data_IF_698416648899
#
_entry.id   IF_698416648899
#
_cell.length_a   1.000
_cell.length_b   1.000
_cell.length_c   1.000
_cell.angle_alpha   90.00
_cell.angle_beta   90.00
_cell.angle_gamma   90.00
#
_symmetry.space_group_name_H-M   'P 1'
#
loop_
_entity.id
_entity.type
_entity.pdbx_description
1 polymer ?
#
# COMPACT_ATOMS: atom_id res chain seq x y z
N UNK A 1 -25.35 6.22 -14.77
CA UNK A 1 -25.14 7.59 -13.68
C UNK A 1 -24.72 7.10 -12.60
N UNK A 2 -23.28 7.71 -12.01
CA UNK A 2 -22.66 7.05 -10.46
C UNK A 2 -22.78 8.47 -10.03
N UNK A 3 -23.62 8.67 -8.93
CA UNK A 3 -23.48 10.30 -8.48
C UNK A 3 -23.06 9.64 -6.75
N UNK A 4 -22.07 10.75 -6.73
CA UNK A 4 -21.70 10.90 -5.50
C UNK A 4 -21.87 12.62 -5.13
N UNK A 5 -22.38 12.13 -3.91
CA UNK A 5 -22.46 13.30 -2.72
C UNK A 5 -21.10 13.81 -1.92
N UNK A 6 -20.57 14.83 -1.84
CA UNK A 6 -19.47 14.87 -0.58
C UNK A 6 -19.65 16.20 -0.24
N UNK A 7 -19.31 16.09 0.52
CA UNK A 7 -19.42 17.01 1.63
C UNK A 7 -18.20 17.51 2.26
N UNK A 8 -17.97 18.61 2.81
CA UNK A 8 -16.82 19.80 3.61
C UNK A 8 -16.60 19.33 5.29
N UNK A 9 -15.63 19.41 5.91
CA UNK A 9 -15.27 19.00 6.75
C UNK A 9 -16.64 19.69 8.35
N UNK A 10 -17.45 20.42 7.70
CA UNK A 10 -18.66 21.06 8.87
C UNK A 10 -20.06 20.39 7.95
N UNK A 11 -19.98 18.94 7.39
CA UNK A 11 -21.09 18.72 6.88
C UNK A 11 -21.67 19.44 5.90
N UNK A 12 -20.96 20.35 5.37
CA UNK A 12 -21.81 21.12 3.96
C UNK A 12 -21.67 20.36 2.94
N UNK A 13 -22.74 20.40 1.99
CA UNK A 13 -22.36 19.73 0.25
C UNK A 13 -21.64 21.06 0.14
N UNK A 14 -20.38 20.40 -0.66
CA UNK A 14 -19.36 21.24 -1.77
C UNK A 14 -20.39 22.22 -2.71
N UNK A 15 -20.25 23.09 -2.95
CA UNK A 15 -21.27 23.37 -4.10
C UNK A 15 -20.23 24.67 -4.37
N UNK A 16 -19.03 25.06 -4.15
CA UNK A 16 -17.85 25.18 -5.29
C UNK A 16 -17.74 24.81 -6.26
N UNK A 17 -18.11 25.62 -7.41
CA UNK A 17 -17.70 25.00 -8.94
C UNK A 17 -16.27 24.97 -9.19
N UNK A 18 -15.30 25.19 -8.42
CA UNK A 18 -13.64 25.54 -8.97
C UNK A 18 -13.20 24.81 -8.13
N UNK A 19 -13.74 23.76 -7.05
CA UNK A 19 -13.49 22.73 -6.14
C UNK A 19 -14.03 21.36 -6.85
N UNK A 20 -15.16 22.02 -7.26
CA UNK A 20 -15.71 20.43 -8.35
C UNK A 20 -15.17 20.32 -9.50
N UNK A 21 -14.95 21.33 -10.20
CA UNK A 21 -13.81 20.84 -11.56
C UNK A 21 -12.82 20.48 -11.30
N UNK A 22 -11.96 20.66 -10.05
CA UNK A 22 -10.38 20.67 -9.81
C UNK A 22 -11.22 18.74 -9.36
N UNK A 23 -11.82 18.49 -8.95
CA UNK A 23 -11.83 17.12 -8.27
C UNK A 23 -11.90 16.12 -9.40
N UNK A 24 -13.45 16.53 -10.77
CA UNK A 24 -13.49 16.62 -11.98
C UNK A 24 -12.26 15.98 -12.39
N UNK A 25 -11.51 16.97 -12.59
CA UNK A 25 -10.49 17.34 -13.35
C UNK A 25 -9.30 16.24 -13.29
N UNK A 26 -9.15 16.33 -11.74
CA UNK A 26 -8.48 14.42 -10.98
C UNK A 26 -9.13 13.03 -11.51
N UNK A 27 -10.06 13.05 -11.38
CA UNK A 27 -10.68 11.90 -11.46
C UNK A 27 -10.43 11.16 -13.26
N UNK A 28 -10.98 12.17 -13.94
CA UNK A 28 -10.91 12.86 -15.23
C UNK A 28 -9.29 12.06 -15.64
N UNK A 29 -8.41 12.63 -14.67
CA UNK A 29 -6.37 12.56 -15.19
C UNK A 29 -7.03 10.62 -14.62
N UNK A 30 -7.14 10.53 -13.16
CA UNK A 30 -6.98 9.04 -12.87
C UNK A 30 -7.67 8.29 -14.14
N UNK A 31 -9.03 8.00 -14.62
CA UNK A 31 -9.79 7.33 -15.69
C UNK A 31 -8.87 7.79 -17.17
N UNK A 32 -8.47 8.53 -17.48
CA UNK A 32 -7.68 9.22 -18.68
C UNK A 32 -6.53 7.85 -18.77
N UNK A 33 -6.16 6.93 -18.65
CA UNK A 33 -5.46 5.68 -19.09
C UNK A 33 -6.12 4.72 -18.74
N UNK A 34 -6.98 4.22 -19.85
CA UNK A 34 -7.43 3.03 -20.14
C UNK A 34 -7.99 2.18 -19.31
N UNK A 35 -8.65 2.28 -17.88
CA UNK A 35 -9.05 1.42 -17.32
C UNK A 35 -10.60 1.10 -17.21
N UNK A 36 -11.20 0.57 -18.30
CA UNK A 36 -12.06 -0.40 -18.53
C UNK A 36 -12.26 -1.47 -17.08
N UNK A 37 -12.85 -1.06 -16.21
CA UNK A 37 -12.97 -2.29 -14.97
C UNK A 37 -13.70 -3.25 -15.38
N UNK A 38 -13.15 -3.89 -16.08
CA UNK A 38 -13.06 -5.66 -16.18
C UNK A 38 -12.37 -6.55 -15.41
N UNK A 39 -12.83 -7.52 -14.65
CA UNK A 39 -11.93 -8.18 -14.21
C UNK A 39 -11.06 -8.85 -15.81
N UNK A 40 -9.78 -8.81 -14.71
CA UNK A 40 -9.10 -8.54 -15.35
C UNK A 40 -8.47 -10.52 -16.45
N UNK A 41 -9.47 -10.88 -17.60
CA UNK A 41 -8.83 -12.10 -17.45
C UNK A 41 -7.79 -11.60 -18.76
N UNK A 42 -6.94 -12.61 -18.57
CA UNK A 42 -5.66 -12.42 -19.40
C UNK A 42 -5.90 -12.02 -20.80
N UNK A 43 -5.72 -10.82 -21.19
CA UNK A 43 -5.09 -9.90 -22.65
C UNK A 43 -4.06 -9.91 -23.15
N UNK A 44 -3.10 -10.74 -23.14
CA UNK A 44 -2.13 -10.77 -23.91
C UNK A 44 -2.96 -10.26 -25.32
N UNK A 45 -2.71 -8.67 -25.86
CA UNK A 45 -3.20 -8.09 -27.04
C UNK A 45 -1.94 -6.90 -27.01
N UNK A 46 -1.47 -6.64 -27.77
CA UNK A 46 -0.10 -5.68 -27.96
C UNK A 46 -0.93 -4.39 -28.21
N UNK A 47 -0.46 -3.55 -27.19
CA UNK A 47 0.20 -1.67 -27.39
C UNK A 47 1.49 -2.08 -26.86
N UNK A 48 2.65 -1.99 -27.62
CA UNK A 48 3.95 -1.70 -26.92
C UNK A 48 4.74 -0.47 -26.53
N UNK A 49 3.37 -0.10 -24.81
CA UNK A 49 4.29 0.38 -24.27
C UNK A 49 5.50 -0.14 -24.20
N UNK A 50 6.54 0.92 -24.39
CA UNK A 50 8.05 0.64 -24.17
C UNK A 50 8.18 0.82 -22.38
N UNK A 51 8.30 -0.59 -21.93
CA UNK A 51 8.34 -0.11 -20.07
C UNK A 51 9.92 0.56 -19.97
N UNK A 52 10.01 1.10 -19.22
CA UNK A 52 11.09 1.96 -18.92
C UNK A 52 11.40 1.00 -18.16
N UNK A 53 11.14 -0.11 -17.18
CA UNK A 53 11.63 -0.89 -16.09
C UNK A 53 11.04 -2.60 -16.56
N UNK A 54 11.42 -3.29 -15.78
CA UNK A 54 11.17 -4.82 -16.05
C UNK A 54 10.46 -4.81 -14.70
N UNK A 55 9.13 -5.23 -14.28
CA UNK A 55 8.27 -5.40 -13.17
C UNK A 55 8.17 -7.07 -12.49
N UNK A 56 8.68 -6.96 -11.49
CA UNK A 56 9.25 -8.53 -10.70
C UNK A 56 8.00 -8.41 -9.39
N UNK A 57 6.93 -9.71 -9.46
CA UNK A 57 6.16 -9.73 -8.70
C UNK A 57 6.45 -11.26 -8.19
N UNK A 58 6.37 -10.78 -6.86
CA UNK A 58 6.81 -11.87 -5.64
C UNK A 58 5.61 -11.94 -4.36
N UNK A 59 5.31 -13.20 -4.13
CA UNK A 59 3.93 -13.46 -3.16
C UNK A 59 4.77 -15.00 -2.85
N UNK A 60 4.46 -15.06 -1.19
CA UNK A 60 4.76 -16.30 -0.64
C UNK A 60 4.93 -15.97 0.95
N UNK A 61 5.78 -17.28 1.94
CA UNK A 61 5.58 -17.14 3.40
C UNK A 61 6.41 -16.00 3.88
N UNK A 62 6.24 -14.92 4.62
CA UNK A 62 7.41 -13.70 4.86
C UNK A 62 8.27 -14.69 6.12
N UNK A 63 9.17 -13.76 6.33
CA UNK A 63 9.77 -14.20 7.47
C UNK A 63 11.23 -13.03 7.79
N UNK A 64 11.72 -13.13 8.77
CA UNK A 64 12.73 -12.17 8.85
C UNK A 64 13.78 -11.82 8.37
N UNK A 65 14.13 -11.40 7.38
CA UNK A 65 15.00 -10.71 6.44
C UNK A 65 14.79 -11.26 5.30
N UNK A 66 13.75 -11.26 5.02
CA UNK A 66 12.99 -11.58 3.71
C UNK A 66 13.53 -10.75 2.62
N UNK A 67 13.10 -9.20 2.80
CA UNK A 67 13.23 -8.64 1.92
C UNK A 67 14.84 -8.06 1.84
N UNK A 68 15.43 -8.18 2.84
CA UNK A 68 16.99 -8.28 2.51
C UNK A 68 17.70 -9.16 1.38
N UNK A 69 17.15 -10.26 1.66
CA UNK A 69 17.72 -11.30 0.90
C UNK A 69 17.15 -11.31 -0.80
N UNK A 70 16.01 -10.59 -0.53
CA UNK A 70 15.69 -10.71 -1.84
C UNK A 70 16.19 -9.07 -2.64
N UNK A 71 16.61 -8.12 -1.73
CA UNK A 71 17.47 -6.95 -2.74
C UNK A 71 18.57 -7.31 -2.71
N UNK A 72 19.15 -8.04 -2.15
CA UNK A 72 20.86 -8.63 -2.04
C UNK A 72 20.92 -9.44 -3.49
N UNK A 73 20.13 -10.08 -3.39
CA UNK A 73 19.93 -11.15 -4.87
C UNK A 73 19.91 -9.93 -6.10
N UNK A 74 19.25 -8.77 -6.11
CA UNK A 74 18.74 -7.95 -7.02
C UNK A 74 19.87 -7.49 -7.28
N UNK A 75 20.67 -6.62 -6.42
CA UNK A 75 21.58 -6.21 -6.63
C UNK A 75 22.75 -6.98 -6.97
N UNK A 76 23.15 -8.41 -6.68
CA UNK A 76 24.51 -9.04 -7.07
C UNK A 76 24.05 -9.75 -8.83
N UNK A 77 22.60 -9.54 -9.39
CA UNK A 77 21.97 -9.83 -10.76
C UNK A 77 22.34 -8.93 -11.57
N UNK A 78 23.08 -7.56 -10.80
CA UNK A 78 23.07 -6.19 -11.49
C UNK A 78 21.68 -5.65 -11.77
N UNK A 79 20.83 -5.70 -10.77
CA UNK A 79 19.16 -5.34 -10.99
C UNK A 79 19.27 -3.79 -10.33
N UNK A 80 18.67 -2.58 -10.55
CA UNK A 80 18.47 -1.57 -10.03
C UNK A 80 17.14 -1.65 -9.75
N UNK A 81 16.75 -1.26 -8.11
CA UNK A 81 15.45 -0.60 -8.24
C UNK A 81 15.07 0.37 -7.98
N UNK A 82 14.00 0.62 -8.62
CA UNK A 82 13.76 2.28 -9.28
C UNK A 82 12.70 2.55 -8.19
N UNK A 83 11.40 1.16 -8.11
CA UNK A 83 10.49 1.65 -7.23
C UNK A 83 10.25 0.23 -6.94
N UNK A 84 10.07 0.31 -4.99
CA UNK A 84 9.45 -1.35 -4.56
C UNK A 84 8.10 -0.63 -3.91
N UNK A 85 7.07 -1.70 -3.97
CA UNK A 85 6.12 -1.93 -2.63
C UNK A 85 6.03 -3.20 -1.83
N UNK A 86 6.07 -3.26 -0.65
CA UNK A 86 6.06 -4.75 -0.05
C UNK A 86 5.39 -4.58 1.02
N UNK A 87 4.29 -5.50 1.22
CA UNK A 87 3.54 -5.98 1.90
C UNK A 87 3.30 -6.89 3.02
N UNK A 88 3.12 -6.92 4.06
CA UNK A 88 3.47 -8.21 5.12
C UNK A 88 2.00 -8.54 5.95
N UNK A 89 1.44 -9.48 5.62
CA UNK A 89 -0.04 -9.89 6.59
C UNK A 89 -0.33 -11.49 6.55
N UNK A 90 -0.03 -11.77 7.92
CA UNK A 90 -0.17 -13.20 8.75
C UNK A 90 0.41 -14.05 8.04
N UNK A 91 1.74 -13.51 7.71
CA UNK A 91 2.51 -14.36 7.77
C UNK A 91 2.99 -14.59 5.97
N UNK A 92 2.40 -14.27 5.35
CA UNK A 92 2.43 -13.86 3.74
C UNK A 92 2.73 -12.69 3.62
N UNK A 93 3.54 -12.39 2.57
CA UNK A 93 4.37 -11.20 1.71
C UNK A 93 4.10 -11.30 0.35
N UNK A 94 4.05 -10.25 -0.19
CA UNK A 94 3.94 -9.56 -1.78
C UNK A 94 4.35 -8.36 -1.76
N UNK A 95 5.36 -8.55 -3.23
CA UNK A 95 6.03 -7.65 -3.42
C UNK A 95 5.86 -7.32 -5.00
N UNK A 96 6.16 -5.61 -5.36
CA UNK A 96 5.54 -5.51 -6.61
C UNK A 96 6.89 -4.69 -6.92
N UNK A 97 7.80 -4.73 -7.71
CA UNK A 97 9.07 -4.22 -7.67
C UNK A 97 9.38 -3.79 -9.38
N UNK A 98 9.97 -2.48 -9.31
CA UNK A 98 10.08 -1.82 -10.73
C UNK A 98 11.87 -1.71 -10.76
N UNK A 99 12.44 -2.85 -11.32
CA UNK A 99 13.57 -3.00 -11.94
C UNK A 99 14.37 -2.36 -13.09
N UNK A 100 15.90 -1.93 -13.46
CA UNK A 100 16.19 -1.89 -14.74
C UNK A 100 17.45 -2.18 -14.84
N UNK A 101 18.53 -2.50 -15.49
CA UNK A 101 19.76 -2.99 -15.78
C UNK A 101 20.48 -1.82 -15.09
N UNK A 102 21.62 -1.94 -14.08
CA UNK A 102 21.85 -1.38 -13.89
C UNK A 102 23.11 -0.85 -14.91
N UNK A 103 23.81 -0.97 -15.95
CA UNK A 103 24.62 -0.82 -16.64
C UNK A 103 23.89 0.29 -17.63
N UNK A 104 23.16 -0.10 -18.02
CA UNK A 104 22.59 0.51 -19.19
C UNK A 104 20.87 1.84 -18.78
N UNK A 105 20.57 1.51 -17.30
CA UNK A 105 19.67 1.96 -16.80
C UNK A 105 17.78 1.86 -17.69
N UNK A 106 17.98 0.80 -18.20
CA UNK A 106 16.70 0.52 -19.46
C UNK A 106 16.15 -0.62 -18.77
N UNK A 107 14.46 -1.52 -19.01
CA UNK A 107 14.01 -2.30 -19.01
C UNK A 107 15.17 -3.30 -18.98
N UNK A 108 15.14 -4.53 -18.76
CA UNK A 108 15.85 -5.30 -18.21
C UNK A 108 14.88 -7.03 -19.53
N UNK A 109 15.50 -6.61 -20.81
CA UNK A 109 15.22 -7.42 -21.67
C UNK A 109 15.48 -9.09 -22.21
N UNK A 110 16.36 -9.02 -21.50
CA UNK A 110 17.54 -10.21 -21.81
C UNK A 110 16.47 -11.54 -21.29
N UNK A 111 15.99 -12.84 -21.85
CA UNK A 111 15.41 -13.64 -21.44
C UNK A 111 16.08 -14.85 -20.54
N UNK A 112 17.30 -14.92 -20.77
CA UNK A 112 17.96 -15.71 -20.17
C UNK A 112 18.22 -15.43 -18.73
N UNK A 113 18.37 -14.06 -18.60
CA UNK A 113 18.55 -13.25 -17.05
C UNK A 113 17.45 -13.23 -16.39
N UNK A 114 16.77 -12.82 -17.00
CA UNK A 114 15.01 -12.87 -16.64
C UNK A 114 14.64 -14.41 -15.92
N UNK A 115 15.11 -15.11 -16.93
CA UNK A 115 14.90 -16.43 -16.16
C UNK A 115 16.05 -16.76 -14.85
N UNK A 116 17.21 -16.43 -14.86
CA UNK A 116 17.72 -16.61 -13.89
C UNK A 116 18.08 -15.47 -12.75
N UNK A 117 16.85 -14.33 -12.97
CA UNK A 117 16.38 -13.24 -11.96
C UNK A 117 15.41 -14.26 -11.45
N UNK A 118 14.29 -14.88 -12.06
CA UNK A 118 13.36 -15.57 -11.84
C UNK A 118 13.07 -17.01 -10.54
N UNK A 119 14.13 -17.50 -11.07
CA UNK A 119 14.94 -18.73 -10.50
C UNK A 119 15.40 -18.28 -8.97
N UNK A 120 16.36 -17.48 -9.17
CA UNK A 120 16.68 -17.38 -7.81
C UNK A 120 16.10 -16.21 -7.03
N UNK A 121 15.09 -15.47 -7.03
CA UNK A 121 13.98 -15.62 -6.16
C UNK A 121 13.02 -16.04 -6.17
N UNK A 122 12.75 -17.03 -6.74
CA UNK A 122 11.65 -17.88 -6.31
C UNK A 122 12.21 -19.34 -5.18
N UNK A 123 13.86 -19.23 -5.28
CA UNK A 123 14.18 -20.14 -4.19
C UNK A 123 14.36 -19.55 -2.77
N UNK A 124 14.70 -17.63 -3.28
CA UNK A 124 14.54 -16.66 -1.63
C UNK A 124 13.12 -17.24 -1.18
N UNK A 125 12.38 -17.60 -1.65
CA UNK A 125 10.50 -17.21 -1.54
C UNK A 125 10.08 -18.46 -1.22
N UNK A 126 10.46 -19.84 -1.35
CA UNK A 126 10.47 -21.37 -1.10
C UNK A 126 10.76 -21.47 0.13
N UNK A 127 11.96 -20.86 0.83
CA UNK A 127 12.20 -21.27 2.30
C UNK A 127 12.12 -22.43 2.77
N UNK A 128 12.40 -23.54 3.32
CA UNK A 128 11.68 -24.51 3.93
C UNK A 128 10.54 -24.76 3.82
N UNK A 129 9.54 -25.04 3.27
CA UNK A 129 8.81 -26.42 3.14
C UNK A 129 7.41 -26.22 4.34
N UNK A 130 6.26 -25.47 3.42
CA UNK A 130 5.04 -26.05 4.04
C UNK A 130 4.26 -25.45 3.39
N UNK A 131 3.14 -26.40 2.31
CA UNK A 131 1.90 -26.18 2.10
C UNK A 131 1.55 -24.98 0.60
N UNK A 132 2.27 -23.62 0.63
CA UNK A 132 1.41 -23.18 -0.14
C UNK A 132 3.08 -22.26 -1.17
N UNK A 133 2.83 -22.54 -2.59
CA UNK A 133 3.97 -22.44 -3.58
C UNK A 133 4.21 -20.82 -3.42
N UNK A 134 5.41 -20.66 -3.38
CA UNK A 134 5.61 -19.06 -3.58
C UNK A 134 5.97 -18.52 -5.30
N UNK A 135 5.23 -17.66 -5.58
CA UNK A 135 5.47 -17.37 -7.06
C UNK A 135 6.29 -16.09 -7.11
N UNK A 136 7.05 -16.37 -8.20
CA UNK A 136 7.67 -15.04 -8.73
C UNK A 136 7.26 -14.85 -10.47
N UNK A 137 6.40 -13.65 -10.36
CA UNK A 137 6.28 -13.82 -12.01
C UNK A 137 7.47 -12.21 -12.43
N UNK A 138 7.82 -12.24 -13.64
CA UNK A 138 8.39 -11.40 -13.94
C UNK A 138 7.28 -10.83 -15.39
N UNK A 139 7.09 -9.46 -15.79
CA UNK A 139 6.61 -9.02 -16.36
C UNK A 139 7.01 -7.34 -16.96
N UNK A 140 6.24 -7.21 -18.68
CA UNK A 140 6.95 -5.97 -18.63
C UNK A 140 5.24 -5.26 -19.03
N UNK A 141 5.21 -3.82 -18.20
CA UNK A 141 4.29 -3.04 -18.39
C UNK A 141 3.78 -2.73 -17.15
N UNK A 142 2.97 -1.45 -17.41
CA UNK A 142 2.45 -0.25 -16.33
C UNK A 142 1.17 -1.17 -15.64
N UNK A 143 1.47 -1.62 -14.39
CA UNK A 143 0.22 -1.66 -13.50
C UNK A 143 0.40 -0.79 -12.54
N UNK A 144 -0.87 -0.44 -11.81
CA UNK A 144 -1.03 0.64 -10.27
C UNK A 144 -0.63 -0.62 -9.52
N UNK A 145 0.36 -0.41 -8.77
CA UNK A 145 1.26 -1.18 -7.82
C UNK A 145 0.63 -1.34 -6.61
N UNK A 146 -0.24 -0.35 -6.09
CA UNK A 146 -1.29 -0.96 -4.99
C UNK A 146 -2.50 -1.60 -5.19
N UNK A 147 -3.09 -1.71 -5.67
CA UNK A 147 -4.43 -2.16 -6.78
C UNK A 147 -3.77 -3.67 -7.14
N UNK A 148 -2.46 -4.24 -7.48
CA UNK A 148 -1.75 -5.50 -8.00
C UNK A 148 -1.09 -5.86 -6.39
N UNK A 149 -0.82 -5.41 -5.46
CA UNK A 149 -1.05 -6.15 -4.11
C UNK A 149 -1.90 -6.50 -3.34
N UNK A 150 -3.11 -5.32 -3.85
CA UNK A 150 -4.22 -5.75 -3.15
C UNK A 150 -4.96 -7.51 -3.74
N UNK A 151 -4.84 -7.55 -4.92
CA UNK A 151 -5.04 -9.00 -5.94
C UNK A 151 -3.85 -10.20 -5.22
N UNK A 152 -2.77 -9.66 -5.64
CA UNK A 152 -1.81 -10.51 -5.11
C UNK A 152 -2.11 -11.08 -3.43
N UNK A 153 -2.09 -10.21 -2.51
CA UNK A 153 -2.58 -10.59 -1.15
C UNK A 153 -3.87 -11.55 -1.19
N UNK A 154 -5.19 -11.42 -1.82
CA UNK A 154 -6.47 -12.08 -1.58
C UNK A 154 -5.96 -13.31 -2.37
N UNK A 155 -4.88 -13.33 -3.61
CA UNK A 155 -4.98 -14.77 -4.12
C UNK A 155 -4.38 -15.67 -3.31
N UNK A 156 -3.64 -15.16 -2.51
CA UNK A 156 -2.64 -15.98 -1.70
C UNK A 156 -3.11 -16.23 -0.19
N UNK A 157 -4.16 -15.76 0.09
CA UNK A 157 -5.30 -15.84 1.06
C UNK A 157 -4.90 -15.50 2.13
N UNK A 158 -4.08 -14.50 2.30
CA UNK A 158 -3.34 -13.89 3.62
C UNK A 158 -4.89 -13.41 4.35
N UNK A 159 -5.84 -13.53 4.36
CA UNK A 159 -7.01 -13.19 5.05
C UNK A 159 -7.29 -14.62 5.65
N UNK A 160 -6.80 -15.83 5.54
CA UNK A 160 -7.15 -16.90 6.77
C UNK A 160 -6.13 -16.82 7.67
N UNK A 161 -7.04 -16.67 8.87
CA UNK A 161 -6.22 -16.76 10.46
C UNK A 161 -6.22 -18.15 10.72
N UNK A 162 -4.61 -18.50 11.29
CA UNK A 162 -5.07 -19.85 12.09
C UNK A 162 -5.34 -19.24 13.75
N UNK A 163 -6.22 -20.09 14.23
CA UNK A 163 -7.12 -19.90 15.85
C UNK A 163 -5.03 -19.26 16.67
N UNK A 164 -4.01 -19.38 16.43
CA UNK A 164 -3.40 -19.47 17.18
C UNK A 164 -2.85 -18.12 17.53
N UNK A 165 -2.88 -16.75 16.45
CA UNK A 165 -2.82 -15.64 16.84
C UNK A 165 -4.11 -14.93 17.51
N UNK A 166 -4.90 -15.12 17.98
CA UNK A 166 -5.81 -14.28 18.57
C UNK A 166 -5.23 -13.18 20.01
N UNK A 167 -4.37 -13.18 19.90
CA UNK A 167 -3.25 -12.79 21.03
C UNK A 167 -3.12 -11.04 20.54
N UNK A 168 -3.81 -10.75 19.31
CA UNK A 168 -3.33 -9.01 19.32
C UNK A 168 -3.93 -8.57 19.64
N UNK A 169 -3.35 -7.25 20.67
CA UNK A 169 -3.84 -6.69 21.93
C UNK A 169 -4.64 -5.59 20.82
N UNK A 170 -4.39 -5.17 19.78
CA UNK A 170 -5.34 -3.81 19.15
C UNK A 170 -6.72 -3.98 18.52
N UNK A 171 -7.60 -3.36 18.73
CA UNK A 171 -8.67 -3.38 18.42
C UNK A 171 -9.03 -3.54 16.80
N UNK A 172 -9.43 -4.75 16.86
CA UNK A 172 -10.05 -5.36 15.16
C UNK A 172 -10.73 -4.07 14.52
N UNK A 173 -11.00 -4.42 13.55
CA UNK A 173 -12.01 -3.48 12.56
C UNK A 173 -13.31 -4.49 13.12
N UNK A 174 -14.17 -3.43 13.26
CA UNK A 174 -15.39 -4.20 13.25
C UNK A 174 -16.14 -4.37 11.90
N UNK A 175 -16.10 -5.24 11.70
CA UNK A 175 -16.72 -5.83 10.11
C UNK A 175 -18.36 -7.02 10.62
N UNK A 176 -19.36 -6.25 10.18
CA UNK A 176 -20.60 -7.21 9.94
C UNK A 176 -21.37 -7.23 8.47
N UNK A 177 -21.99 -8.05 7.74
CA UNK A 177 -22.44 -8.49 6.98
C UNK A 177 -23.85 -8.70 7.08
N UNK A 178 -25.23 -8.11 6.77
CA UNK A 178 -26.28 -8.60 6.80
C UNK A 178 -26.79 -8.84 5.56
N UNK A 179 -27.95 -9.58 5.17
CA UNK A 179 -29.04 -9.82 3.99
C UNK A 179 -30.37 -8.62 4.06
N UNK A 180 -30.14 -8.20 3.42
CA UNK A 180 -31.67 -7.43 3.14
C UNK A 180 -32.90 -8.68 1.78
N UNK A 181 -33.12 -9.45 3.38
CA UNK A 181 -34.42 -10.60 1.99
C UNK A 181 -34.87 -10.20 0.99
N UNK A 182 -36.02 -8.66 1.41
CA UNK A 182 -36.85 -8.22 0.60
C UNK A 182 -36.49 -7.33 -0.40
N UNK A 183 -35.06 -7.26 -0.92
CA UNK A 183 -34.63 -6.08 -1.63
C UNK A 183 -33.60 -7.15 -2.47
N UNK A 184 -33.14 -8.02 -2.23
CA UNK A 184 -31.84 -9.34 -3.02
C UNK A 184 -30.89 -8.32 -3.18
N UNK A 185 -29.88 -7.41 -2.11
CA UNK A 185 -28.54 -7.39 -1.64
C UNK A 185 -28.19 -7.52 -0.17
N UNK A 186 -26.95 -7.49 0.15
CA UNK A 186 -26.18 -7.46 1.07
C UNK A 186 -25.86 -5.79 2.16
N UNK A 187 -25.65 -5.47 2.94
CA UNK A 187 -25.35 -4.62 3.18
C UNK A 187 -24.16 -4.66 4.51
N UNK A 188 -22.61 -4.33 3.86
CA UNK A 188 -21.75 -4.89 4.49
C UNK A 188 -21.43 -3.15 5.05
N UNK A 189 -21.60 -3.01 6.66
CA UNK A 189 -20.57 -2.23 7.54
C UNK A 189 -19.57 -2.42 8.07
N UNK A 190 -18.69 -1.01 8.20
CA UNK A 190 -17.24 -1.79 8.69
C UNK A 190 -17.19 -0.05 9.73
N UNK A 191 -16.53 -0.21 11.15
CA UNK A 191 -16.34 0.36 11.75
C UNK A 191 -14.48 -0.02 12.16
N UNK A 192 -13.64 1.08 11.80
CA UNK A 192 -12.41 0.79 12.34
C UNK A 192 -11.67 2.35 12.09
N UNK A 193 -10.59 2.22 13.23
CA UNK A 193 -9.43 3.55 12.49
C UNK A 193 -9.26 3.74 11.39
N UNK A 194 -9.98 5.49 11.54
CA UNK A 194 -9.75 6.20 9.48
C UNK A 194 -8.26 6.34 9.46
N UNK A 195 -7.82 6.26 7.90
CA UNK A 195 -6.60 6.09 7.38
C UNK A 195 -6.89 6.36 5.99
N UNK A 196 -6.00 7.05 5.24
CA UNK A 196 -5.63 7.36 4.19
C UNK A 196 -5.81 5.62 3.33
N UNK A 197 -6.60 5.67 2.46
CA UNK A 197 -7.17 4.61 1.19
C UNK A 197 -7.86 3.59 1.87
N UNK A 198 -8.38 3.78 3.02
CA UNK A 198 -9.36 2.94 3.59
C UNK A 198 -10.48 2.70 2.40
N UNK A 199 -11.41 3.90 2.06
CA UNK A 199 -12.19 3.32 0.69
C UNK A 199 -11.42 3.07 0.03
N UNK A 200 -10.91 3.03 -0.55
CA UNK A 200 -10.26 2.04 -1.25
C UNK A 200 -9.86 1.09 -1.18
N UNK A 201 -9.25 0.30 0.06
CA UNK A 201 -8.59 -0.75 0.30
C UNK A 201 -10.18 -2.16 0.33
N UNK A 202 -11.11 -1.15 1.10
CA UNK A 202 -12.43 -1.95 0.88
C UNK A 202 -13.46 -2.07 -0.12
N UNK A 203 -13.20 -1.16 -0.88
CA UNK A 203 -14.00 -1.40 -2.70
C UNK A 203 -13.30 -2.43 -3.39
N UNK A 204 -11.89 -2.16 -3.49
CA UNK A 204 -10.52 -2.67 -4.11
C UNK A 204 -11.25 -4.49 -4.04
N UNK A 205 -11.56 -4.73 -2.31
CA UNK A 205 -11.73 -5.81 -1.63
C UNK A 205 -13.06 -6.41 -2.36
N UNK A 206 -14.06 -5.57 -2.01
CA UNK A 206 -16.00 -6.43 -2.19
C UNK A 206 -15.92 -6.22 -4.12
N UNK A 207 -14.78 -5.51 -4.81
CA UNK A 207 -14.55 -5.50 -6.28
C UNK A 207 -13.46 -6.84 -6.88
N UNK A 208 -12.43 -7.37 -5.71
CA UNK A 208 -11.52 -8.75 -6.15
C UNK A 208 -12.80 -9.98 -5.95
N UNK A 209 -13.51 -9.60 -4.88
CA UNK A 209 -14.44 -10.74 -4.18
C UNK A 209 -15.82 -10.54 -5.60
N UNK A 210 -15.49 -10.08 -6.86
CA UNK A 210 -16.74 -9.98 -7.41
C UNK A 210 -18.00 -9.39 -6.88
N UNK A 211 -18.24 -8.61 -5.79
CA UNK A 211 -19.10 -7.95 -5.64
C UNK A 211 -19.14 -6.47 -5.66
N UNK A 212 -20.57 -6.28 -6.69
CA UNK A 212 -20.90 -4.92 -7.36
C UNK A 212 -21.40 -3.44 -5.57
N UNK A 213 -20.52 -2.97 -5.64
CA UNK A 213 -21.22 -1.80 -4.80
C UNK A 213 -22.14 -0.93 -5.24
N UNK A 214 -23.22 -0.98 -5.21
CA UNK A 214 -24.23 -0.11 -6.01
C UNK A 214 -24.66 1.19 -5.13
N UNK A 215 -24.39 1.25 -4.16
CA UNK A 215 -24.51 2.40 -2.64
C UNK A 215 -23.89 2.10 -1.86
N UNK A 216 -22.88 3.14 -1.04
CA UNK A 216 -22.45 3.22 -0.26
C UNK A 216 -22.53 4.87 0.45
N UNK A 217 -22.21 4.85 1.83
CA UNK A 217 -21.72 5.86 2.82
C UNK A 217 -20.18 5.56 3.13
N UNK A 218 -19.70 6.72 3.62
CA UNK A 218 -18.70 6.78 4.05
C UNK A 218 -18.49 8.21 4.78
N UNK A 219 -18.50 7.64 6.18
CA UNK A 219 -17.94 8.82 6.99
C UNK A 219 -17.00 8.94 8.30
N UNK A 220 -16.26 9.73 8.41
CA UNK A 220 -15.17 10.09 9.06
C UNK A 220 -15.49 10.71 10.35
N UNK A 221 -15.78 10.29 11.76
CA UNK A 221 -16.21 10.65 12.77
C UNK A 221 -14.68 10.88 13.96
N UNK A 222 -13.66 11.97 13.74
CA UNK A 222 -12.14 11.96 14.91
C UNK A 222 -11.20 10.96 14.05
N UNK A 223 -10.61 9.72 14.71
CA UNK A 223 -10.25 8.88 14.62
C UNK A 223 -10.50 7.46 13.78
N UNK A 224 -11.72 7.67 13.98
CA UNK A 224 -12.68 6.40 13.65
C UNK A 224 -13.72 6.59 12.03
N UNK A 225 -13.51 5.76 11.38
CA UNK A 225 -14.41 5.58 9.83
C UNK A 225 -15.33 4.65 10.12
N UNK A 226 -16.70 5.35 9.44
CA UNK A 226 -17.55 4.29 9.41
C UNK A 226 -18.04 4.32 7.87
N UNK A 227 -18.09 2.92 7.14
CA UNK A 227 -18.78 2.58 5.82
C UNK A 227 -19.44 1.63 5.72
N UNK A 228 -20.73 2.08 5.24
CA UNK A 228 -21.62 1.21 4.68
C UNK A 228 -21.85 0.89 3.20
N UNK A 229 -21.48 -0.45 3.08
CA UNK A 229 -21.80 -0.48 1.77
C UNK A 229 -23.32 -1.32 1.00
N UNK A 230 -23.70 -1.08 0.11
CA UNK A 230 -24.73 -2.16 -0.40
C UNK A 230 -24.19 -2.81 -1.46
N UNK A 231 -24.28 -4.08 -1.01
CA UNK A 231 -23.39 -5.04 -2.04
C UNK A 231 -24.83 -6.30 -2.85
N UNK A 232 -24.56 -6.53 -4.11
CA UNK A 232 -24.78 -7.82 -4.78
C UNK A 232 -23.33 -8.17 -5.39
N UNK A 233 -23.46 -9.71 -5.32
CA UNK A 233 -22.68 -9.92 -6.08
C UNK A 233 -22.81 -9.89 -7.74
N UNK A 234 -21.99 -10.18 -8.49
CA UNK A 234 -21.81 -10.01 -10.13
C UNK A 234 -23.21 -10.92 -10.68
N UNK A 235 -23.28 -11.78 -10.31
CA UNK A 235 -24.21 -12.71 -10.91
C UNK A 235 -25.72 -12.14 -10.12
N UNK A 236 -25.88 -11.06 -9.27
CA UNK A 236 -26.97 -10.31 -9.42
C UNK A 236 -27.98 -10.70 -7.52
N UNK A 237 -27.12 -11.99 -6.84
CA UNK A 237 -27.62 -12.43 -5.68
C UNK A 237 -26.55 -11.68 -4.40
N UNK A 238 -27.23 -11.99 -3.51
CA UNK A 238 -26.81 -11.24 -2.09
C UNK A 238 -25.81 -12.27 -1.42
N UNK A 239 -25.37 -12.16 -0.64
CA UNK A 239 -24.08 -12.83 0.22
C UNK A 239 -25.11 -14.22 0.38
N UNK A 240 -24.80 -15.78 0.07
CA UNK A 240 -25.81 -16.50 -0.25
C UNK A 240 -25.52 -17.86 1.34
N UNK A 241 -24.30 -17.47 1.96
CA UNK A 241 -23.71 -18.60 2.53
C UNK A 241 -23.46 -17.92 4.10
N UNK A 242 -23.47 -18.69 5.23
CA UNK A 242 -22.39 -18.25 6.42
C UNK A 242 -20.91 -18.44 5.39
N UNK A 243 -20.80 -19.33 5.18
CA UNK A 243 -19.04 -19.27 5.03
C UNK A 243 -18.90 -18.28 4.05
N UNK A 244 -19.44 -17.83 2.81
CA UNK A 244 -19.25 -16.33 1.99
C UNK A 244 -19.79 -15.39 2.93
N UNK A 245 -20.11 -15.36 3.55
CA UNK A 245 -20.26 -14.33 4.72
C UNK A 245 -18.84 -13.81 5.70
N UNK A 246 -18.81 -14.87 6.28
CA UNK A 246 -17.44 -15.14 6.66
C UNK A 246 -16.20 -14.93 6.27
N UNK A 247 -16.16 -15.38 5.08
CA UNK A 247 -15.21 -14.70 3.84
C UNK A 247 -15.13 -13.25 3.56
N UNK A 248 -16.23 -12.84 3.18
CA UNK A 248 -16.33 -11.50 2.86
C UNK A 248 -15.66 -10.09 4.23
N UNK A 249 -16.14 -10.57 5.07
CA UNK A 249 -15.29 -10.01 6.97
C UNK A 249 -14.31 -10.52 7.48
N UNK A 250 -13.65 -11.74 7.05
CA UNK A 250 -11.95 -11.88 6.74
C UNK A 250 -11.35 -11.27 5.96
N UNK A 251 -11.63 -11.14 4.49
CA UNK A 251 -11.16 -10.62 3.69
C UNK A 251 -11.27 -8.92 3.90
N UNK A 252 -12.03 -8.18 4.16
CA UNK A 252 -11.93 -6.58 4.62
C UNK A 252 -11.19 -6.53 5.72
N UNK A 253 -11.15 -7.12 7.21
CA UNK A 253 -10.45 -7.54 8.35
C UNK A 253 -9.09 -7.02 7.62
N UNK A 254 -8.89 -8.02 6.97
CA UNK A 254 -7.66 -8.38 6.46
C UNK A 254 -7.18 -7.08 5.30
N UNK A 255 -7.72 -6.93 4.67
CA UNK A 255 -7.64 -5.25 3.98
C UNK A 255 -7.59 -4.08 4.75
N UNK A 256 -8.11 -3.76 5.80
CA UNK A 256 -7.72 -3.03 6.40
C UNK A 256 -6.41 -2.93 7.01
N UNK A 257 -6.66 -4.23 8.12
CA UNK A 257 -5.27 -4.36 8.96
C UNK A 257 -3.63 -4.32 7.86
N UNK A 258 -4.19 -4.55 6.52
CA UNK A 258 -2.62 -4.52 5.74
C UNK A 258 -1.83 -3.28 5.87
N UNK A 259 -2.49 -2.15 5.92
CA UNK A 259 -2.42 -0.89 5.97
C UNK A 259 -2.30 0.19 7.45
N UNK A 260 -2.76 -0.55 8.45
CA UNK A 260 -2.91 -0.39 9.84
C UNK A 260 -1.25 -0.02 10.12
N UNK A 261 -1.07 1.01 10.09
CA UNK A 261 0.26 1.26 10.31
C UNK A 261 1.01 0.99 11.80
N UNK A 262 1.19 -0.33 12.48
CA UNK A 262 1.72 -0.91 13.34
C UNK A 262 2.83 -1.11 13.54
N UNK A 263 4.05 -0.57 14.04
CA UNK A 263 5.17 -0.42 13.95
C UNK A 263 5.63 1.03 14.12
N UNK A 264 7.07 1.19 14.26
CA UNK A 264 8.01 1.94 13.76
C UNK A 264 8.03 2.87 12.02
N UNK A 265 7.71 3.95 12.23
CA UNK A 265 8.02 4.25 10.72
C UNK A 265 9.69 4.98 10.64
N UNK A 266 9.82 4.29 9.68
CA UNK A 266 11.25 5.02 9.37
C UNK A 266 11.25 5.58 7.61
N UNK A 267 11.93 7.31 7.86
CA UNK A 267 11.68 7.58 6.51
C UNK A 267 13.27 7.58 6.19
N UNK A 268 13.45 7.05 5.15
CA UNK A 268 14.58 7.60 4.42
C UNK A 268 14.94 8.30 3.49
N UNK A 269 15.89 9.55 3.40
CA UNK A 269 15.64 9.97 2.28
C UNK A 269 17.32 10.82 2.27
N UNK A 270 17.67 10.26 0.97
CA UNK A 270 19.42 9.75 0.60
C UNK A 270 19.81 10.14 -0.63
N UNK A 271 21.22 10.41 -1.23
CA UNK A 271 21.27 10.24 -2.63
C UNK A 271 21.24 8.68 -3.38
N UNK A 272 20.51 8.71 -4.45
CA UNK A 272 20.18 7.06 -4.31
C UNK A 272 21.87 6.67 -5.05
N UNK A 273 21.67 5.34 -5.21
CA UNK A 273 22.68 4.59 -5.32
C UNK A 273 22.78 2.84 -5.16
N UNK A 274 22.92 2.36 -6.45
CA UNK A 274 23.00 1.36 -6.56
C UNK A 274 22.96 0.32 -5.40
N UNK A 275 22.37 -0.50 -5.07
CA UNK A 275 22.56 -1.77 -3.95
C UNK A 275 22.21 -0.62 -2.43
N UNK A 276 21.78 0.43 -2.25
CA UNK A 276 21.81 0.87 -1.02
C UNK A 276 19.81 0.35 -0.28
N UNK A 277 19.19 -0.30 -1.22
CA UNK A 277 18.14 -0.82 -0.68
C UNK A 277 18.83 -1.96 0.06
N UNK A 278 19.90 -3.08 -0.68
CA UNK A 278 19.93 -3.58 0.06
C UNK A 278 21.24 -3.49 1.36
N UNK A 279 21.90 -2.62 1.14
CA UNK A 279 22.72 -2.37 2.48
C UNK A 279 21.45 -1.94 3.34
N UNK A 280 20.71 -1.03 3.37
CA UNK A 280 19.65 -0.48 4.53
C UNK A 280 18.69 -1.70 4.97
N UNK A 281 18.16 -2.43 4.27
CA UNK A 281 17.44 -3.96 4.84
C UNK A 281 18.24 -5.11 5.42
N UNK A 282 19.42 -4.76 5.14
CA UNK A 282 20.86 -6.06 5.86
C UNK A 282 21.33 -5.07 6.96
N UNK A 283 20.97 -3.73 7.24
CA UNK A 283 21.68 -3.44 8.61
C UNK A 283 19.88 -3.31 9.67
N UNK A 284 18.78 -3.33 8.85
CA UNK A 284 17.55 -3.38 9.83
C UNK A 284 17.80 -5.15 10.43
N UNK A 285 17.70 -6.12 9.14
CA UNK A 285 18.12 -7.41 9.61
C UNK A 285 19.11 -7.45 10.72
N UNK A 286 20.04 -7.45 10.54
CA UNK A 286 21.46 -7.44 11.56
C UNK A 286 20.59 -6.57 12.85
N UNK A 287 20.36 -5.40 12.98
CA UNK A 287 19.45 -4.88 14.46
C UNK A 287 17.75 -5.73 14.64
N UNK A 288 18.01 -6.88 13.88
CA UNK A 288 16.95 -7.20 14.73
C UNK A 288 15.43 -7.32 14.24
N UNK A 289 15.40 -6.11 13.39
CA UNK A 289 13.86 -5.69 12.79
C UNK A 289 13.41 -6.42 11.41
N UNK A 290 12.53 -6.52 11.48
CA UNK A 290 11.49 -7.06 10.29
C UNK A 290 10.58 -5.35 9.61
N UNK A 291 10.67 -5.81 7.97
CA UNK A 291 10.16 -4.71 7.73
C UNK A 291 8.50 -5.44 7.45
N UNK A 292 7.59 -4.73 7.81
CA UNK A 292 6.12 -5.16 7.49
C UNK A 292 5.29 -4.28 6.41
N UNK A 293 5.95 -3.05 5.66
CA UNK A 293 5.57 -2.48 4.87
C UNK A 293 7.09 -1.81 4.35
N UNK A 294 6.95 -1.86 3.32
CA UNK A 294 7.83 -1.00 2.45
C UNK A 294 7.32 -0.41 1.15
N UNK A 295 7.92 0.81 1.31
CA UNK A 295 7.46 1.69 -0.02
C UNK A 295 8.93 2.74 -0.40
N UNK A 296 9.58 2.26 -1.57
CA UNK A 296 10.87 2.19 -1.73
C UNK A 296 10.61 2.93 -3.43
N UNK A 297 11.33 4.34 -3.62
CA UNK A 297 11.59 4.90 -5.30
C UNK A 297 12.45 6.41 -4.90
N UNK A 298 12.61 6.09 -6.14
CA UNK A 298 13.43 7.25 -6.74
C UNK A 298 13.32 8.06 -7.39
N UNK A 299 13.76 9.30 -6.88
CA UNK A 299 13.03 10.78 -7.14
C UNK A 299 14.68 11.38 -8.19
N UNK A 300 14.84 11.49 -9.42
CA UNK A 300 15.87 12.04 -9.73
C UNK A 300 17.38 11.56 -9.26
N UNK A 301 17.83 12.15 -9.05
CA UNK A 301 19.00 11.21 -7.98
C UNK A 301 18.90 11.06 -6.65
N UNK A 302 17.69 10.99 -5.61
CA UNK A 302 17.28 10.52 -4.53
C UNK A 302 16.66 9.79 -4.25
N UNK A 303 16.99 8.90 -3.17
CA UNK A 303 15.90 7.78 -2.87
C UNK A 303 15.20 8.13 -1.72
N UNK A 304 13.90 8.11 -2.11
CA UNK A 304 12.81 8.41 -0.68
C UNK A 304 12.26 7.15 -0.59
N UNK A 305 12.67 6.37 1.14
CA UNK A 305 11.92 5.36 1.32
C UNK A 305 11.65 5.56 2.91
N UNK A 306 10.41 4.82 2.59
CA UNK A 306 9.28 4.19 3.38
C UNK A 306 9.43 2.79 3.83
N UNK A 307 9.41 3.16 5.00
CA UNK A 307 9.72 1.73 6.18
C UNK A 307 8.97 1.64 7.23
N UNK A 308 7.68 0.47 7.20
CA UNK A 308 7.11 0.21 8.82
C UNK A 308 7.94 -1.06 8.73
N UNK A 309 8.66 -0.88 10.87
CA UNK A 309 9.49 -1.80 11.49
C UNK A 309 8.84 -2.46 12.53
N UNK A 310 8.87 -3.82 12.60
CA UNK A 310 8.74 -4.43 14.45
C UNK A 310 9.84 -5.00 14.45
N UNK A 311 10.21 -5.24 15.95
CA UNK A 311 11.17 -5.89 16.18
C UNK A 311 10.84 -7.35 15.82
N UNK A 312 11.98 -8.55 15.90
CA UNK A 312 12.02 -9.61 15.76
C UNK A 312 10.82 -10.65 16.54
N UNK A 313 10.69 -9.89 17.77
CA UNK A 313 9.48 -10.53 18.63
C UNK A 313 7.85 -10.31 17.63
N UNK A 314 7.92 -9.38 16.88
CA UNK A 314 7.10 -8.75 16.17
C UNK A 314 5.40 -7.58 17.04
N UNK A 315 6.72 -6.90 17.62
CA UNK A 315 6.04 -6.12 18.95
C UNK A 315 6.54 -4.56 18.13
N UNK A 316 5.65 -3.78 18.13
CA UNK A 316 5.77 -2.40 17.93
C UNK A 316 6.70 -1.56 18.46
N UNK A 317 7.06 -1.52 19.56
CA UNK A 317 8.50 -1.13 20.43
C UNK A 317 9.54 -1.89 20.21
N UNK A 318 10.23 -0.75 19.62
CA UNK A 318 11.78 -0.70 19.17
C UNK A 318 12.17 -0.06 19.85
N UNK A 319 13.58 -1.01 20.60
CA UNK A 319 14.45 -0.50 21.72
C UNK A 319 15.01 0.85 21.49
N UNK A 320 15.34 2.01 21.91
CA UNK A 320 16.31 3.58 21.93
C UNK A 320 17.32 2.93 21.11
N UNK A 321 18.25 2.17 21.81
CA UNK A 321 19.53 1.46 21.66
C UNK A 321 19.86 1.09 20.33
N UNK A 322 18.86 0.24 19.98
CA UNK A 322 18.74 -0.02 18.53
C UNK A 322 18.62 0.73 17.16
N UNK A 323 17.88 2.09 17.97
CA UNK A 323 17.85 2.96 16.82
C UNK A 323 18.73 3.76 16.83
N UNK A 324 19.21 4.34 18.02
CA UNK A 324 20.89 4.43 17.74
C UNK A 324 21.51 4.12 16.79
N UNK A 325 21.55 2.76 16.90
CA UNK A 325 22.81 1.77 16.29
C UNK A 325 22.64 2.11 15.20
N UNK A 326 21.58 2.07 14.40
CA UNK A 326 20.90 2.09 12.82
C UNK A 326 21.27 3.49 13.00
N UNK A 327 20.82 4.35 13.22
CA UNK A 327 21.13 5.75 13.33
C UNK A 327 22.69 6.23 12.80
N UNK A 328 23.09 5.70 13.60
CA UNK A 328 24.97 5.33 13.51
C UNK A 328 25.49 4.88 12.05
N UNK A 329 25.10 3.93 11.97
CA UNK A 329 25.49 3.10 10.89
C UNK A 329 24.66 3.47 9.40
N UNK A 330 23.66 4.24 9.22
CA UNK A 330 22.76 4.77 7.79
C UNK A 330 23.66 5.87 7.80
N UNK A 331 23.04 6.60 9.35
CA UNK A 331 23.53 8.38 9.15
C UNK A 331 22.09 9.12 9.40
N UNK A 332 22.61 9.94 10.92
CA UNK A 332 21.32 10.45 11.63
C UNK A 332 20.65 11.64 10.69
N UNK A 333 21.30 12.48 9.98
CA UNK A 333 20.43 13.20 8.83
C UNK A 333 19.47 12.33 7.86
N UNK A 334 20.03 11.29 7.50
CA UNK A 334 19.67 10.36 5.93
C UNK A 334 17.92 9.68 6.65
N UNK A 335 17.87 9.11 8.11
CA UNK A 335 16.85 8.01 8.48
C UNK A 335 16.59 8.82 9.82
N UNK A 336 15.39 9.56 9.55
CA UNK A 336 14.27 9.72 10.13
C UNK A 336 13.12 9.33 10.90
N UNK A 337 13.47 9.10 12.44
CA UNK A 337 12.21 8.45 12.84
C UNK A 337 10.71 9.05 13.41
N UNK A 338 10.04 8.53 12.83
CA UNK A 338 8.48 8.83 13.56
C UNK A 338 7.41 7.71 14.01
N UNK A 339 7.51 8.47 14.93
CA UNK A 339 5.66 7.74 15.89
C UNK A 339 6.99 6.61 17.44
N UNK A 340 8.18 7.13 17.95
CA UNK A 340 8.71 6.90 18.93
C UNK A 340 8.25 7.78 19.93
N UNK A 341 7.85 6.92 21.33
CA UNK A 341 6.45 8.00 22.13
C UNK A 341 7.37 9.57 23.02
N UNK A 342 9.05 9.65 22.58
CA UNK A 342 9.76 10.40 23.76
C UNK A 342 9.61 11.99 22.32
N UNK A 343 9.19 11.39 20.65
CA UNK A 343 8.61 12.21 20.49
C UNK A 343 7.72 13.45 20.61
N UNK A 344 6.94 13.36 21.68
CA UNK A 344 5.52 13.27 22.27
C UNK A 344 6.21 14.82 23.35
N UNK A 345 7.74 15.20 23.81
CA UNK A 345 7.59 16.02 24.86
C UNK A 345 8.65 16.99 24.27
N UNK A 346 8.34 17.11 23.05
CA UNK A 346 8.65 18.77 22.53
C UNK A 346 7.40 19.78 22.72
N UNK A 347 7.85 20.60 23.59
CA UNK A 347 6.60 21.82 22.24
C UNK A 347 6.14 21.70 21.15
N UNK A 348 4.85 21.95 21.09
CA UNK A 348 4.65 22.53 19.76
C UNK A 348 5.22 23.60 19.04
N UNK A 349 6.83 23.06 18.71
CA UNK A 349 7.38 23.81 17.60
C UNK A 349 6.91 24.02 16.09
N UNK A 350 5.60 24.90 16.08
CA UNK A 350 5.72 25.09 14.82
C UNK A 350 6.90 24.93 13.66
N UNK A 351 6.61 23.91 13.17
CA UNK A 351 7.87 24.04 12.21
C UNK A 351 6.92 23.26 10.92
N UNK A 352 6.91 23.73 9.59
CA UNK A 352 5.85 23.55 8.82
C UNK A 352 5.83 21.93 8.26
N UNK A 353 5.77 20.86 8.49
CA UNK A 353 5.45 19.42 8.02
C UNK A 353 5.12 19.76 6.76
N UNK A 354 6.27 20.13 5.57
CA UNK A 354 5.64 20.40 4.40
C UNK A 354 5.56 18.66 3.90
N UNK A 355 4.68 17.78 4.14
CA UNK A 355 4.05 17.42 3.76
C UNK A 355 3.24 17.59 2.04
N UNK A 356 4.29 17.07 1.10
CA UNK A 356 4.43 17.70 -0.24
C UNK A 356 2.50 16.93 -1.10
N UNK A 357 1.70 17.93 -0.88
CA UNK A 357 0.50 17.62 -1.31
C UNK A 357 0.46 19.52 -1.74
N UNK A 358 1.36 20.05 -1.95
CA UNK A 358 1.70 21.40 -1.80
C UNK A 358 2.00 21.44 -3.45
N UNK A 359 0.62 20.74 -4.72
CA UNK A 359 0.48 21.65 -5.94
C UNK A 359 -0.67 21.88 -6.28
N UNK A 360 -1.59 22.00 -5.24
CA UNK A 360 -2.61 22.03 -5.62
C UNK A 360 -3.91 23.58 -5.17
N UNK A 361 -3.42 24.29 -3.86
CA UNK A 361 -3.67 25.34 -3.41
C UNK A 361 -2.30 26.52 -3.09
N UNK A 362 -2.29 26.98 -4.20
CA UNK A 362 -1.50 28.28 -3.55
C UNK A 362 -2.17 29.62 -3.54
N UNK A 363 -2.52 30.43 -2.78
CA UNK A 363 -3.47 31.24 -2.87
C UNK A 363 -2.00 32.43 -2.77
N UNK A 364 -2.17 33.21 -4.09
CA UNK A 364 -1.28 33.93 -4.69
C UNK A 364 -2.07 35.38 -3.50
N UNK A 365 -1.26 35.90 -2.11
CA UNK A 365 -1.42 37.06 -2.14
C UNK A 365 -0.91 38.15 -2.41
N UNK A 366 -1.41 39.15 -2.83
CA UNK A 366 -0.92 40.49 -3.05
C UNK A 366 -1.60 41.09 -2.23
N UNK A 367 -0.90 42.41 -1.19
CA UNK A 367 -1.46 43.43 -0.42
C UNK A 367 -1.29 44.49 -1.07
N UNK A 368 -2.12 44.86 -0.98
CA UNK A 368 -2.61 46.78 -0.79
C UNK A 368 -2.52 47.76 -2.43
N UNK A 369 -3.57 48.20 -2.48
CA UNK A 369 -3.73 49.71 -2.49
C UNK A 369 -5.28 50.33 -3.15
N UNK A 370 -6.19 50.87 -2.75
CA UNK A 370 -7.06 52.15 -3.41
C UNK A 370 -8.66 51.85 -2.63
N UNK A 371 -8.35 52.82 -1.64
CA UNK A 371 -9.15 53.66 -1.32
C UNK A 371 -9.80 54.84 -2.37
N UNK A 372 -11.26 54.45 -2.55
CA UNK A 372 -11.86 55.53 -3.19
C UNK A 372 -13.70 55.15 -3.67
N UNK A 373 -14.09 55.68 -2.74
CA UNK A 373 -15.47 57.00 -2.73
C UNK A 373 -16.45 56.46 -4.43
N UNK A 374 -17.46 56.27 -4.05
CA UNK A 374 -18.50 56.86 -3.01
C UNK A 374 -20.27 56.31 -2.51
#
# INVERSE_FOLDING_TARGET
MDVFNVTNQNGQKILDDLVLDEIVNYIRKCLGFGSCLLPSRRRSLGVESSSDYTLIELTGTDRPGLLSEVSAVLTNLECNVVNAEVWTHNKRAAAVMQVTDMKMGLAISDTERLGRIKERLCYVFKGSNRSRDAKTTVTMGKTQTERRLHQMMLEDRDYERYDKDRTNVNPRPMVSVVNWLDKDYSVVTIRCKDRPKLLFDTVCTLTDMQYVVFHGSVDSEGPEAYQEYYIRHIDGSPVNSEAERQRVIQCLEAAIERRVSEGLKLELSTGDRVGLLSDVTRIFRENGLMVTRAEVSTKGDKAVNTFYVRDAAGRSVVELKTLEAIRQEIGQTVLQVKGHPEHLKSPPQESPSRFLFSSLFRPRSLYSLGLIGS
#
